data_IF_645669196364
#
_entry.id   IF_645669196364
#
_cell.length_a   1.000
_cell.length_b   1.000
_cell.length_c   1.000
_cell.angle_alpha   90.00
_cell.angle_beta   90.00
_cell.angle_gamma   90.00
#
_symmetry.space_group_name_H-M   'P 1'
#
loop_
_entity.id
_entity.type
_entity.pdbx_description
1 polymer ?
#
# COMPACT_ATOMS: atom_id res chain seq x y z
N UNK A 1 28.85 -14.53 -9.41
CA UNK A 1 27.98 -14.09 -8.69
C UNK A 1 28.75 -13.06 -7.69
N UNK A 2 28.53 -11.94 -7.85
CA UNK A 2 29.18 -10.74 -6.58
C UNK A 2 28.71 -9.31 -6.84
N UNK A 3 27.32 -8.99 -6.44
CA UNK A 3 26.96 -7.41 -6.12
C UNK A 3 26.61 -7.57 -4.19
N UNK A 4 27.19 -6.82 -3.82
CA UNK A 4 27.31 -6.52 -2.02
C UNK A 4 26.89 -4.98 -2.45
N UNK A 5 26.75 -4.27 -1.45
CA UNK A 5 25.59 -3.63 -0.71
C UNK A 5 25.73 -2.17 -0.98
N UNK A 6 24.67 -1.19 -0.90
CA UNK A 6 23.76 -1.14 -0.20
C UNK A 6 22.25 -0.57 -1.25
N UNK A 7 20.66 -1.18 -0.45
CA UNK A 7 19.65 -1.04 -0.67
C UNK A 7 19.70 0.08 0.81
N UNK A 8 20.36 1.16 0.67
CA UNK A 8 19.61 2.19 0.81
C UNK A 8 18.36 2.37 0.41
N UNK A 9 16.87 1.94 1.68
CA UNK A 9 15.90 1.78 0.57
C UNK A 9 14.99 3.03 0.28
N UNK A 10 15.39 3.02 -0.54
CA UNK A 10 14.62 4.22 -1.48
C UNK A 10 12.89 3.42 -2.20
N UNK A 11 12.67 3.33 -0.95
CA UNK A 11 11.17 2.22 -1.11
C UNK A 11 10.36 2.79 -2.40
N UNK A 12 10.26 2.06 -3.11
CA UNK A 12 9.64 2.89 -4.24
C UNK A 12 8.04 3.16 -4.48
N UNK A 13 8.52 4.72 -4.99
CA UNK A 13 6.45 5.01 -4.14
C UNK A 13 5.37 3.85 -4.16
N UNK A 14 5.57 3.11 -5.44
CA UNK A 14 4.60 2.16 -4.64
C UNK A 14 4.66 1.23 -3.53
N UNK A 15 5.60 0.81 -3.32
CA UNK A 15 6.27 0.07 -2.57
C UNK A 15 5.78 1.02 -0.76
N UNK A 16 6.06 1.96 -1.15
CA UNK A 16 5.72 3.25 0.51
C UNK A 16 4.37 3.36 0.01
N UNK A 17 3.41 3.09 -1.14
CA UNK A 17 2.10 3.57 -1.02
C UNK A 17 1.50 2.29 -0.42
N UNK A 18 1.78 0.85 -0.84
CA UNK A 18 0.91 -0.38 -0.19
C UNK A 18 1.49 -0.55 1.20
N UNK A 19 2.36 -0.35 1.78
CA UNK A 19 2.62 -0.04 3.68
C UNK A 19 1.92 0.76 3.76
N UNK A 20 1.92 2.36 3.61
CA UNK A 20 0.60 2.96 3.99
C UNK A 20 -0.77 2.36 4.21
N UNK A 21 -1.15 2.40 2.84
CA UNK A 21 -2.42 1.70 2.49
C UNK A 21 -2.75 0.09 3.67
N UNK A 22 -1.76 -0.72 3.62
CA UNK A 22 -1.91 -1.74 4.45
C UNK A 22 -2.24 -1.54 5.94
N UNK A 23 -1.50 0.12 6.58
CA UNK A 23 -1.73 0.20 7.84
C UNK A 23 -3.03 0.56 7.96
N UNK A 24 -3.49 1.57 6.73
CA UNK A 24 -4.45 2.14 6.97
C UNK A 24 -5.55 1.14 7.27
N UNK A 25 -6.13 0.13 6.30
CA UNK A 25 -6.80 -0.93 5.77
C UNK A 25 -6.94 -1.93 7.21
N UNK A 26 -6.13 -1.89 8.11
CA UNK A 26 -6.08 -1.94 9.25
C UNK A 26 -6.98 -1.37 10.47
N UNK A 27 -6.96 0.02 10.07
CA UNK A 27 -8.10 0.52 11.11
C UNK A 27 -9.22 1.44 10.34
N UNK A 28 -9.21 1.47 9.15
CA UNK A 28 -10.40 2.23 8.10
C UNK A 28 -11.10 1.55 6.80
N UNK A 29 -11.90 1.62 6.62
CA UNK A 29 -12.84 1.10 5.63
C UNK A 29 -12.15 1.33 4.45
N UNK A 30 -11.87 0.71 3.26
CA UNK A 30 -11.69 0.86 1.92
C UNK A 30 -11.43 1.85 1.09
N UNK A 31 -12.32 2.57 1.42
CA UNK A 31 -12.65 3.92 0.94
C UNK A 31 -11.84 5.14 1.40
N UNK A 32 -12.02 5.16 2.95
CA UNK A 32 -11.23 5.60 3.38
C UNK A 32 -9.59 5.79 3.61
N UNK A 33 -9.65 4.72 4.09
CA UNK A 33 -7.81 4.80 3.28
C UNK A 33 -7.48 4.66 2.10
N UNK A 34 -8.21 4.98 1.32
CA UNK A 34 -8.04 5.06 -0.24
C UNK A 34 -7.87 6.77 -0.29
N UNK A 35 -8.82 7.37 0.55
CA UNK A 35 -8.69 9.06 0.94
C UNK A 35 -7.36 9.36 1.39
N UNK A 36 -7.33 9.00 2.04
CA UNK A 36 -6.12 9.47 3.48
C UNK A 36 -5.06 9.09 2.38
N UNK A 37 -4.76 7.89 2.08
CA UNK A 37 -3.29 7.52 0.93
C UNK A 37 -3.29 8.53 0.06
N UNK A 38 -4.30 8.75 -0.87
CA UNK A 38 -4.47 9.72 -1.63
C UNK A 38 -3.90 11.35 -2.00
N UNK A 39 -4.17 11.53 -0.82
CA UNK A 39 -3.95 13.20 0.23
C UNK A 39 -2.46 13.18 0.62
N UNK A 40 -2.14 11.61 1.00
CA UNK A 40 -0.53 11.78 1.76
C UNK A 40 0.29 11.52 0.00
N UNK A 41 -0.54 10.92 -0.73
CA UNK A 41 0.89 10.23 -1.65
C UNK A 41 0.39 11.73 -3.05
N UNK A 42 -0.19 12.11 -2.95
CA UNK A 42 -0.26 12.98 -4.30
C UNK A 42 -1.08 12.28 -5.48
N UNK A 43 -1.54 11.09 -5.24
CA UNK A 43 -2.12 10.00 -6.54
C UNK A 43 -3.41 10.74 -6.94
N UNK A 44 -4.02 10.09 -8.03
CA UNK A 44 -5.36 10.42 -7.99
C UNK A 44 -5.95 9.37 -7.25
N UNK A 45 -7.10 9.79 -6.72
CA UNK A 45 -7.91 9.07 -5.69
C UNK A 45 -8.41 7.74 -6.30
N UNK A 46 -8.39 7.02 -7.60
CA UNK A 46 -8.73 6.10 -8.04
C UNK A 46 -7.92 5.25 -8.51
N UNK A 47 -6.58 5.46 -8.66
CA UNK A 47 -5.46 4.61 -8.41
C UNK A 47 -4.73 3.76 -6.89
N UNK A 48 -5.68 4.69 -6.38
CA UNK A 48 -5.21 4.66 -5.12
C UNK A 48 -6.00 3.66 -4.44
N UNK A 49 -7.09 3.49 -4.72
CA UNK A 49 -8.81 3.46 -3.97
C UNK A 49 -8.67 1.60 -5.07
N UNK A 50 -8.40 1.37 -6.01
CA UNK A 50 -8.08 0.29 -6.60
C UNK A 50 -7.08 -0.67 -6.20
N UNK A 51 -5.77 -0.29 -5.70
CA UNK A 51 -4.60 -0.46 -4.80
C UNK A 51 -5.55 -0.70 -4.10
N UNK A 52 -6.01 -0.39 -3.32
CA UNK A 52 -6.64 -0.45 -1.69
C UNK A 52 -7.49 -1.92 -1.69
N UNK A 53 -8.27 -1.78 -2.65
CA UNK A 53 -9.05 -2.79 -2.92
C UNK A 53 -8.64 -4.16 -3.28
N UNK A 54 -6.95 -4.14 -4.12
CA UNK A 54 -6.14 -5.36 -4.52
C UNK A 54 -5.51 -5.98 -2.88
N UNK A 55 -4.98 -4.92 -1.98
CA UNK A 55 -4.75 -5.23 -0.81
C UNK A 55 -5.45 -5.64 0.00
N UNK A 56 -6.65 -5.01 0.06
CA UNK A 56 -7.96 -5.66 1.20
C UNK A 56 -8.06 -6.84 0.89
N UNK A 57 -8.04 -7.21 -0.87
CA UNK A 57 -8.55 -8.85 -0.64
C UNK A 57 -7.38 -9.87 -0.58
N UNK A 58 -6.04 -9.45 -0.33
CA UNK A 58 -4.91 -10.23 -0.49
C UNK A 58 -4.70 -10.28 1.01
N UNK A 59 -5.01 -9.75 2.15
CA UNK A 59 -5.47 -9.26 3.91
C UNK A 59 -6.44 -10.72 3.86
N UNK A 60 -7.58 -10.84 3.32
CA UNK A 60 -8.43 -11.69 3.82
C UNK A 60 -8.30 -12.69 3.51
N UNK A 61 -7.84 -13.13 2.32
CA UNK A 61 -6.91 -14.14 1.67
C UNK A 61 -6.00 -15.36 2.55
N UNK A 62 -4.98 -14.17 3.08
CA UNK A 62 -3.87 -13.97 3.72
C UNK A 62 -4.27 -14.64 5.54
N UNK A 63 -5.91 -13.76 6.16
CA UNK A 63 -6.40 -14.42 7.48
C UNK A 63 -7.04 -15.69 6.99
N UNK A 64 -7.39 -16.51 6.21
CA UNK A 64 -8.08 -17.52 6.00
C UNK A 64 -7.17 -18.78 6.12
N UNK A 65 -5.63 -18.70 5.93
CA UNK A 65 -5.02 -19.62 5.88
C UNK A 65 -3.86 -19.37 7.13
#
# INVERSE_FOLDING_TARGET
VLLGPPAETAQTPAAALDDELRRLLGTHSVKDAAGLAATASGLPRRVVYARALELSRQQADASDR
#
